data_IF_389535778131
#
_entry.id   IF_389535778131
#
_cell.length_a   1.000
_cell.length_b   1.000
_cell.length_c   1.000
_cell.angle_alpha   90.00
_cell.angle_beta   90.00
_cell.angle_gamma   90.00
#
_symmetry.space_group_name_H-M   'P 1'
#
loop_
_entity.id
_entity.type
_entity.pdbx_description
1 polymer ?
#
# COMPACT_ATOMS: atom_id res chain seq x y z
N UNK A 1 53.69 -24.48 39.24
CA UNK A 1 52.22 -23.85 39.53
C UNK A 1 51.93 -24.07 41.26
N UNK A 2 51.59 -22.67 41.67
CA UNK A 2 51.35 -22.48 42.88
C UNK A 2 50.14 -23.12 43.75
N UNK A 3 50.19 -23.76 45.06
CA UNK A 3 48.97 -24.90 45.45
C UNK A 3 47.47 -24.01 44.99
N UNK A 4 47.64 -22.84 45.48
CA UNK A 4 46.04 -22.34 45.30
C UNK A 4 45.91 -22.25 43.66
N UNK A 5 46.53 -22.00 42.74
CA UNK A 5 46.32 -22.38 41.42
C UNK A 5 45.72 -23.52 40.91
N UNK A 6 46.08 -24.70 41.11
CA UNK A 6 45.78 -25.87 41.17
C UNK A 6 45.02 -25.95 41.24
N UNK A 7 43.88 -25.91 43.26
CA UNK A 7 42.39 -25.84 43.69
C UNK A 7 41.76 -25.10 42.78
N UNK A 8 42.03 -23.63 42.34
CA UNK A 8 40.71 -23.07 41.64
C UNK A 8 40.92 -24.02 39.52
N UNK A 9 41.99 -24.16 39.43
CA UNK A 9 41.99 -24.68 38.20
C UNK A 9 41.07 -26.13 37.93
N UNK A 10 41.53 -27.02 39.29
CA UNK A 10 40.34 -28.32 39.91
C UNK A 10 39.05 -27.86 39.64
N UNK A 11 38.36 -26.67 40.37
CA UNK A 11 36.84 -26.02 40.52
C UNK A 11 36.73 -25.52 39.23
N UNK A 12 37.66 -24.91 38.32
CA UNK A 12 36.88 -24.23 36.67
C UNK A 12 36.58 -25.70 36.09
N UNK A 13 37.69 -26.56 35.89
CA UNK A 13 37.30 -28.01 35.12
C UNK A 13 35.96 -28.77 36.08
N UNK A 14 35.65 -29.00 37.25
CA UNK A 14 34.48 -29.17 37.48
C UNK A 14 33.42 -28.70 36.88
N UNK A 15 33.60 -27.15 36.49
CA UNK A 15 32.35 -26.56 36.71
C UNK A 15 31.85 -26.62 35.01
N UNK A 16 32.92 -26.86 34.44
CA UNK A 16 32.97 -27.15 32.57
C UNK A 16 32.22 -28.18 32.13
N UNK A 17 32.83 -29.15 33.25
CA UNK A 17 32.29 -31.08 33.14
C UNK A 17 31.21 -30.37 33.69
N UNK A 18 30.12 -30.04 34.36
CA UNK A 18 28.70 -29.99 34.97
C UNK A 18 28.27 -29.36 33.92
N UNK A 19 28.74 -28.38 32.86
CA UNK A 19 28.35 -27.68 32.30
C UNK A 19 27.88 -28.78 31.05
N UNK A 20 28.81 -29.05 30.62
CA UNK A 20 28.82 -29.92 29.08
C UNK A 20 27.99 -31.21 29.99
N UNK A 21 27.66 -31.79 30.77
CA UNK A 21 27.03 -33.01 30.85
C UNK A 21 25.51 -32.16 30.89
N UNK A 22 25.06 -31.35 31.00
CA UNK A 22 23.65 -30.95 31.22
C UNK A 22 23.86 -30.21 29.82
N UNK A 23 24.51 -29.64 28.70
CA UNK A 23 24.14 -29.49 27.75
C UNK A 23 23.57 -30.29 27.10
N UNK A 24 24.66 -31.53 27.06
CA UNK A 24 24.20 -32.95 26.27
C UNK A 24 22.96 -33.76 26.94
N UNK A 25 22.30 -33.57 28.39
CA UNK A 25 21.09 -33.97 28.51
C UNK A 25 19.89 -32.79 27.91
N UNK A 26 20.14 -32.01 27.75
CA UNK A 26 19.06 -31.14 26.75
C UNK A 26 19.28 -31.15 25.21
N UNK A 27 20.72 -31.36 25.03
CA UNK A 27 20.34 -31.94 23.57
C UNK A 27 19.89 -33.06 23.01
N UNK A 28 20.03 -34.01 24.06
CA UNK A 28 18.77 -35.17 24.14
C UNK A 28 17.63 -35.33 23.99
N UNK A 29 16.90 -34.08 25.32
CA UNK A 29 16.16 -33.98 24.96
C UNK A 29 15.08 -33.12 23.61
N UNK A 30 15.98 -32.25 23.38
CA UNK A 30 15.39 -31.76 21.82
C UNK A 30 15.14 -32.53 21.21
N UNK A 31 16.17 -33.48 20.80
CA UNK A 31 16.06 -34.42 19.69
C UNK A 31 15.04 -35.07 20.10
N UNK A 32 14.81 -35.91 21.09
CA UNK A 32 13.89 -36.63 21.34
C UNK A 32 12.44 -35.57 21.28
N UNK A 33 12.27 -34.32 21.51
CA UNK A 33 11.14 -33.47 21.17
C UNK A 33 10.94 -33.04 19.92
N UNK A 34 11.58 -33.33 18.77
CA UNK A 34 12.30 -33.16 17.35
C UNK A 34 11.68 -33.88 16.71
N UNK A 35 11.37 -34.91 17.28
CA UNK A 35 10.72 -36.63 17.11
C UNK A 35 9.34 -36.68 16.93
N UNK A 36 8.86 -35.81 17.79
CA UNK A 36 7.35 -35.73 17.86
C UNK A 36 6.23 -35.16 17.09
N UNK A 37 4.98 -35.57 16.65
CA UNK A 37 4.57 -35.37 15.27
C UNK A 37 4.21 -33.72 15.55
N UNK A 38 3.86 -32.99 16.59
CA UNK A 38 3.21 -31.92 16.64
C UNK A 38 4.67 -30.79 16.91
N UNK A 39 5.68 -31.67 17.62
CA UNK A 39 6.90 -30.24 17.32
C UNK A 39 7.62 -30.16 15.84
N UNK A 40 7.21 -31.36 14.64
CA UNK A 40 7.63 -31.79 13.08
C UNK A 40 6.39 -30.90 12.66
N UNK A 41 5.43 -30.89 13.44
CA UNK A 41 4.24 -30.01 12.35
C UNK A 41 4.68 -28.25 12.92
N UNK A 42 4.68 -27.96 14.15
CA UNK A 42 5.23 -26.60 14.82
C UNK A 42 6.72 -26.10 13.71
N UNK A 43 7.54 -26.87 13.75
CA UNK A 43 8.54 -26.62 12.54
C UNK A 43 8.43 -26.42 11.48
N UNK A 44 7.45 -27.63 10.80
CA UNK A 44 7.16 -26.80 9.22
C UNK A 44 6.46 -25.75 9.24
N UNK A 45 5.56 -25.36 10.43
CA UNK A 45 4.63 -24.58 10.12
C UNK A 45 5.63 -22.98 9.99
N UNK A 46 6.51 -22.85 11.55
CA UNK A 46 7.04 -22.13 11.08
C UNK A 46 8.08 -21.74 10.12
N UNK A 47 8.38 -22.60 9.33
CA UNK A 47 9.42 -22.19 8.01
C UNK A 47 8.44 -21.68 7.10
N UNK A 48 7.02 -22.10 7.27
CA UNK A 48 6.10 -21.85 6.24
C UNK A 48 5.70 -19.98 6.13
N UNK A 49 5.99 -20.26 7.71
CA UNK A 49 5.53 -18.34 8.04
C UNK A 49 6.33 -17.55 8.31
N UNK A 50 7.86 -17.51 7.85
CA UNK A 50 9.21 -17.24 7.72
C UNK A 50 9.32 -16.87 6.35
N UNK A 51 9.12 -17.77 5.90
CA UNK A 51 8.90 -17.80 4.05
C UNK A 51 8.19 -16.65 3.49
N UNK A 52 6.87 -17.03 4.23
CA UNK A 52 5.45 -15.77 3.75
C UNK A 52 6.05 -14.37 4.40
N UNK A 53 6.46 -14.78 5.07
CA UNK A 53 6.91 -12.95 6.01
C UNK A 53 8.30 -12.42 6.32
N UNK A 54 9.15 -12.59 5.57
CA UNK A 54 10.28 -11.97 5.33
C UNK A 54 10.57 -10.88 6.43
N UNK A 55 11.47 -10.30 6.59
CA UNK A 55 11.60 -9.21 7.82
C UNK A 55 10.97 -8.26 7.37
N UNK A 56 11.39 -7.88 5.75
CA UNK A 56 10.57 -6.66 5.44
C UNK A 56 9.46 -6.57 4.43
N UNK A 57 8.39 -7.36 5.10
CA UNK A 57 7.23 -7.83 4.41
C UNK A 57 6.17 -8.21 5.61
N UNK A 58 7.01 -8.28 7.07
CA UNK A 58 6.16 -8.44 8.68
C UNK A 58 5.13 -7.56 8.48
N UNK A 59 5.03 -6.69 7.55
CA UNK A 59 3.24 -5.92 7.56
C UNK A 59 2.48 -6.55 6.56
N UNK A 60 2.91 -7.47 6.08
CA UNK A 60 1.52 -8.10 4.71
C UNK A 60 -0.04 -8.49 6.59
N UNK A 61 0.69 -9.48 7.42
CA UNK A 61 -0.22 -9.60 8.50
C UNK A 61 -1.41 -8.16 9.18
N UNK A 62 -0.79 -7.14 8.99
CA UNK A 62 -1.35 -5.73 8.89
C UNK A 62 -2.25 -5.28 8.04
N UNK A 63 -2.31 -5.88 7.03
CA UNK A 63 -2.79 -4.67 5.49
C UNK A 63 -4.34 -5.34 5.79
N UNK A 64 -4.59 -4.23 5.41
CA UNK A 64 -6.42 -3.79 4.98
C UNK A 64 -6.88 -4.61 3.94
N UNK A 65 -7.64 -4.40 3.31
CA UNK A 65 -8.27 -4.76 1.85
C UNK A 65 -8.05 -3.60 0.70
N UNK A 66 -7.83 -2.67 1.70
CA UNK A 66 -7.74 -1.16 0.98
C UNK A 66 -5.74 -1.38 0.56
N UNK A 67 -5.27 -1.57 1.58
CA UNK A 67 -3.83 -1.61 1.11
C UNK A 67 -3.72 -2.86 0.38
N UNK A 68 -4.23 -4.06 0.57
CA UNK A 68 -3.87 -5.51 -0.86
C UNK A 68 -4.06 -4.71 -1.80
N UNK A 69 -5.17 -3.58 -2.05
CA UNK A 69 -6.07 -3.43 -3.88
C UNK A 69 -4.42 -2.68 -3.75
N UNK A 70 -4.53 -1.12 -3.15
CA UNK A 70 -3.47 -0.64 -3.52
C UNK A 70 -2.00 -1.13 -4.27
N UNK A 71 -1.47 -2.35 -3.08
CA UNK A 71 0.14 -2.84 -3.54
C UNK A 71 -0.40 -3.43 -5.08
N UNK A 72 -1.58 -3.99 -5.65
CA UNK A 72 -1.83 -4.80 -6.77
C UNK A 72 -2.34 -3.85 -7.67
N UNK A 73 -2.54 -2.72 -7.45
CA UNK A 73 -2.93 -1.78 -8.34
C UNK A 73 -1.34 -0.92 -8.60
N UNK A 74 -0.19 -1.19 -7.75
CA UNK A 74 1.22 -0.82 -8.22
C UNK A 74 1.84 -1.55 -9.17
N UNK A 75 1.34 -3.27 -9.17
CA UNK A 75 2.00 -4.11 -9.69
C UNK A 75 1.63 -4.52 -11.40
N UNK A 76 0.20 -3.97 -11.14
CA UNK A 76 -0.18 -4.26 -12.49
C UNK A 76 -0.52 -3.00 -13.12
N UNK A 77 -0.58 -3.12 -14.58
CA UNK A 77 -0.75 -2.30 -15.40
C UNK A 77 -2.40 -2.29 -16.00
N UNK A 78 -2.72 -1.33 -15.75
CA UNK A 78 -4.27 -1.28 -15.71
C UNK A 78 -4.44 -0.37 -17.48
N UNK A 79 -4.99 -0.98 -17.93
CA UNK A 79 -5.45 0.38 -19.53
C UNK A 79 -6.75 0.38 -19.07
N UNK A 80 -7.01 1.62 -19.27
CA UNK A 80 -8.52 2.09 -19.00
C UNK A 80 -9.10 1.94 -19.71
N UNK A 81 -10.71 1.34 -19.44
CA UNK A 81 -11.45 1.26 -20.68
C UNK A 81 -12.76 2.11 -20.87
N UNK A 82 -13.47 2.87 -19.45
CA UNK A 82 -14.48 3.27 -19.40
C UNK A 82 -14.24 4.28 -19.97
N UNK A 83 -12.91 5.07 -19.33
CA UNK A 83 -12.73 6.70 -19.60
C UNK A 83 -13.08 7.22 -18.47
N UNK A 84 -13.46 7.45 -17.18
CA UNK A 84 -14.19 7.79 -16.20
C UNK A 84 -13.04 8.66 -15.49
N UNK A 85 -13.32 9.91 -15.23
CA UNK A 85 -12.49 10.91 -14.77
C UNK A 85 -13.23 11.17 -13.64
N UNK A 86 -12.31 11.61 -12.81
CA UNK A 86 -12.90 12.08 -11.47
C UNK A 86 -12.10 13.64 -12.03
N UNK A 87 -13.28 15.03 -11.40
CA UNK A 87 -12.56 16.72 -11.45
C UNK A 87 -11.48 16.51 -10.70
N UNK A 88 -10.31 17.37 -10.43
CA UNK A 88 -9.73 17.59 -9.73
C UNK A 88 -9.62 19.03 -9.17
N UNK A 89 -9.46 19.67 -10.07
CA UNK A 89 -9.62 21.27 -9.67
C UNK A 89 -9.70 21.97 -11.25
N UNK A 90 -9.44 23.07 -11.36
CA UNK A 90 -9.70 23.90 -11.93
C UNK A 90 -8.58 25.59 -11.81
N UNK A 91 -7.52 25.75 -12.88
CA UNK A 91 -6.35 26.54 -12.40
C UNK A 91 -6.14 27.42 -13.45
N UNK A 92 -4.89 28.14 -12.75
CA UNK A 92 -4.94 29.67 -13.41
C UNK A 92 -2.83 29.10 -13.21
N UNK A 93 -2.08 29.27 -14.47
CA UNK A 93 -1.04 29.42 -14.56
C UNK A 93 -0.51 30.50 -13.54
N UNK A 94 0.39 29.94 -12.90
CA UNK A 94 1.32 31.12 -12.17
C UNK A 94 3.09 31.06 -12.31
N UNK A 95 3.63 32.29 -12.40
CA UNK A 95 5.02 32.26 -13.01
C UNK A 95 5.43 32.85 -11.48
N UNK A 96 4.74 32.57 -10.40
CA UNK A 96 5.07 32.77 -9.30
C UNK A 96 6.12 31.60 -8.54
N UNK A 97 6.98 31.95 -8.57
CA UNK A 97 7.76 30.91 -7.89
C UNK A 97 8.67 31.61 -6.65
N UNK A 98 8.77 30.53 -5.70
CA UNK A 98 8.98 30.46 -4.02
C UNK A 98 10.49 29.73 -4.31
N UNK A 99 11.22 30.15 -3.92
CA UNK A 99 12.64 29.26 -3.01
C UNK A 99 12.13 27.57 -2.70
N UNK A 100 10.77 28.18 -2.02
CA UNK A 100 10.56 27.13 -0.65
C UNK A 100 9.61 25.87 -1.19
N UNK A 101 8.81 26.09 -2.13
CA UNK A 101 7.43 25.77 -2.87
C UNK A 101 7.47 25.50 -4.53
N UNK A 102 8.37 26.07 -5.17
CA UNK A 102 8.14 25.96 -6.48
C UNK A 102 7.14 26.49 -7.37
N UNK A 103 7.00 26.47 -8.68
CA UNK A 103 6.29 26.78 -9.20
C UNK A 103 4.54 25.68 -9.24
N UNK A 104 3.49 26.67 -8.60
CA UNK A 104 2.40 26.42 -8.24
C UNK A 104 0.69 27.48 -8.74
N UNK A 105 0.57 26.43 -9.66
CA UNK A 105 -0.75 26.91 -10.33
C UNK A 105 -1.80 27.20 -9.48
N UNK A 106 -2.42 28.40 -9.79
CA UNK A 106 -3.57 28.99 -8.32
C UNK A 106 -4.71 28.34 -8.22
N UNK A 107 -5.55 27.57 -7.84
CA UNK A 107 -6.48 26.84 -7.70
C UNK A 107 -7.72 27.67 -7.85
N UNK A 108 -8.68 28.23 -8.75
CA UNK A 108 -9.64 29.02 -9.17
C UNK A 108 -10.81 28.22 -9.06
N UNK A 109 -11.84 28.92 -8.50
CA UNK A 109 -13.37 28.42 -9.19
C UNK A 109 -13.90 27.71 -10.56
N UNK A 110 -14.54 26.37 -10.43
CA UNK A 110 -14.95 26.10 -11.53
C UNK A 110 -15.40 26.92 -12.59
N UNK A 111 -16.32 27.85 -11.79
CA UNK A 111 -17.02 28.62 -12.85
C UNK A 111 -15.93 30.17 -13.58
N UNK A 112 -14.51 30.20 -13.36
CA UNK A 112 -13.58 31.17 -13.54
C UNK A 112 -13.15 31.43 -15.05
N UNK A 113 -14.26 32.28 -15.69
CA UNK A 113 -13.80 32.31 -17.21
C UNK A 113 -12.44 32.32 -17.55
N UNK A 114 -11.50 32.93 -16.59
CA UNK A 114 -10.16 33.45 -16.50
C UNK A 114 -9.26 32.44 -16.58
N UNK A 115 -9.83 30.93 -16.24
CA UNK A 115 -8.53 29.95 -15.98
C UNK A 115 -8.24 29.77 -16.89
N UNK A 116 -6.94 28.86 -17.18
CA UNK A 116 -6.00 28.46 -17.85
C UNK A 116 -6.33 26.98 -18.44
N UNK A 117 -6.74 25.82 -17.37
CA UNK A 117 -7.40 24.72 -17.42
C UNK A 117 -7.83 24.06 -16.29
N UNK A 118 -8.35 22.96 -17.03
CA UNK A 118 -9.06 21.97 -15.45
C UNK A 118 -8.26 20.88 -15.71
N UNK A 119 -7.78 20.07 -14.75
CA UNK A 119 -7.26 18.77 -13.91
C UNK A 119 -8.43 17.64 -13.86
N UNK A 120 -8.33 16.58 -14.62
CA UNK A 120 -9.37 15.81 -14.21
C UNK A 120 -7.86 13.96 -14.06
N UNK A 121 -8.63 13.77 -13.22
CA UNK A 121 -7.77 12.32 -13.25
C UNK A 121 -8.63 11.17 -13.42
N UNK A 122 -8.20 10.28 -14.43
CA UNK A 122 -8.67 9.16 -14.97
C UNK A 122 -8.79 8.20 -13.45
N UNK A 123 -10.04 7.28 -13.27
CA UNK A 123 -9.92 6.79 -12.15
C UNK A 123 -9.50 5.29 -12.68
N UNK A 124 -9.63 4.56 -13.38
CA UNK A 124 -8.68 3.13 -13.83
C UNK A 124 -7.76 3.31 -13.88
N UNK A 125 -6.58 4.61 -14.11
CA UNK A 125 -5.08 4.68 -14.56
C UNK A 125 -4.80 5.15 -12.91
N UNK A 126 -3.64 3.97 -12.46
CA UNK A 126 -2.76 4.56 -11.30
C UNK A 126 -1.79 5.36 -11.82
N UNK A 127 -0.87 5.20 -12.70
CA UNK A 127 0.26 6.47 -13.52
C UNK A 127 -0.07 7.01 -14.28
N UNK A 128 0.08 8.47 -14.85
CA UNK A 128 -0.06 9.25 -15.70
C UNK A 128 -1.65 9.70 -15.83
N UNK A 129 -2.70 8.67 -15.19
CA UNK A 129 -4.14 9.20 -15.65
C UNK A 129 -4.39 10.52 -15.65
N UNK A 130 -3.67 11.55 -15.05
CA UNK A 130 -3.58 13.08 -15.29
C UNK A 130 -3.88 13.82 -16.77
N UNK A 131 -5.41 14.65 -16.84
CA UNK A 131 -5.40 15.17 -17.85
C UNK A 131 -5.38 16.49 -17.62
N UNK A 132 -5.13 17.76 -18.37
CA UNK A 132 -4.87 18.71 -18.24
C UNK A 132 -5.77 19.26 -19.61
N UNK A 133 -6.83 20.02 -19.23
CA UNK A 133 -7.82 20.00 -20.49
C UNK A 133 -7.68 22.08 -20.57
N UNK A 134 -7.39 22.25 -21.66
CA UNK A 134 -7.92 24.05 -21.73
C UNK A 134 -9.06 24.10 -20.75
N UNK A 135 -9.33 25.06 -20.53
CA UNK A 135 -10.58 25.65 -19.84
C UNK A 135 -11.47 25.69 -21.21
N UNK A 136 -11.15 26.56 -22.04
CA UNK A 136 -12.35 26.65 -23.18
C UNK A 136 -12.63 25.21 -24.12
N UNK A 137 -11.72 24.31 -23.65
CA UNK A 137 -12.75 22.91 -24.30
C UNK A 137 -12.63 21.77 -22.93
N UNK A 138 -13.34 22.53 -21.66
CA UNK A 138 -13.72 21.74 -20.39
C UNK A 138 -15.06 20.99 -21.18
N UNK A 139 -15.63 21.97 -21.89
CA UNK A 139 -17.25 21.27 -22.06
C UNK A 139 -17.19 20.37 -23.07
N UNK A 140 -16.33 20.55 -24.15
CA UNK A 140 -16.87 19.29 -25.04
C UNK A 140 -15.98 18.34 -24.35
N UNK A 141 -14.77 17.90 -23.56
CA UNK A 141 -14.25 16.88 -22.91
C UNK A 141 -15.31 16.74 -21.91
N UNK A 142 -16.01 17.19 -21.14
CA UNK A 142 -17.05 16.92 -20.12
C UNK A 142 -18.25 16.06 -20.60
N UNK A 143 -18.44 16.58 -22.21
CA UNK A 143 -19.55 15.98 -22.93
C UNK A 143 -19.27 14.96 -23.22
N UNK A 144 -17.85 14.38 -23.63
CA UNK A 144 -17.68 13.00 -24.52
C UNK A 144 -17.18 12.03 -23.59
N UNK A 145 -16.83 12.29 -22.35
CA UNK A 145 -16.39 11.36 -20.78
C UNK A 145 -17.02 11.24 -19.67
N UNK A 146 -16.89 10.37 -18.76
CA UNK A 146 -17.55 9.95 -17.95
C UNK A 146 -16.82 10.92 -16.85
N UNK A 147 -17.74 12.01 -16.23
CA UNK A 147 -16.67 12.92 -15.49
C UNK A 147 -17.84 13.13 -13.94
N UNK A 148 -17.30 12.60 -12.66
CA UNK A 148 -17.53 13.06 -11.44
C UNK A 148 -16.66 14.00 -10.51
N UNK A 149 -17.85 14.83 -10.43
CA UNK A 149 -17.42 15.95 -9.72
C UNK A 149 -17.90 15.46 -8.54
N UNK A 150 -16.66 15.70 -7.39
CA UNK A 150 -16.54 15.58 -6.06
C UNK A 150 -17.08 16.79 -5.70
N UNK A 151 -18.13 16.74 -4.67
CA UNK A 151 -19.18 17.10 -3.91
C UNK A 151 -18.87 17.69 -2.66
N UNK A 152 -18.80 18.76 -1.75
CA UNK A 152 -18.36 19.33 -0.08
C UNK A 152 -17.24 18.23 0.34
N UNK A 153 -16.11 18.07 -0.66
CA UNK A 153 -15.12 17.25 -0.28
C UNK A 153 -13.87 18.26 0.23
N UNK A 154 -13.06 17.69 1.54
CA UNK A 154 -11.87 18.85 1.82
C UNK A 154 -10.88 18.83 1.04
N UNK A 155 -10.38 17.33 0.55
CA UNK A 155 -9.26 17.14 -0.71
C UNK A 155 -10.34 15.88 -1.79
N UNK A 156 -10.10 16.54 -2.67
CA UNK A 156 -10.72 15.87 -4.14
C UNK A 156 -9.65 14.76 -4.50
N UNK A 157 -8.87 15.35 -3.99
CA UNK A 157 -7.09 14.16 -4.16
C UNK A 157 -7.53 12.90 -3.25
N UNK A 158 -7.81 13.52 -2.38
CA UNK A 158 -8.32 12.13 -1.39
C UNK A 158 -9.72 11.48 -1.64
N UNK A 159 -10.33 12.11 -1.93
CA UNK A 159 -11.75 11.60 -2.71
C UNK A 159 -11.28 10.59 -3.74
N UNK A 160 -10.78 11.27 -4.85
CA UNK A 160 -9.94 10.39 -5.89
C UNK A 160 -9.56 8.89 -5.53
N UNK A 161 -8.59 8.99 -4.40
CA UNK A 161 -8.38 7.58 -3.86
C UNK A 161 -8.80 6.94 -3.52
N UNK A 162 -9.86 7.46 -2.62
CA UNK A 162 -10.79 6.68 -1.47
C UNK A 162 -11.68 5.45 -2.98
N UNK A 163 -11.93 6.57 -3.80
CA UNK A 163 -13.34 6.53 -5.04
C UNK A 163 -12.25 5.12 -5.99
N UNK A 164 -11.24 5.48 -6.14
CA UNK A 164 -10.35 4.29 -6.97
C UNK A 164 -10.07 3.52 -6.01
N UNK A 165 -10.21 3.27 -5.25
CA UNK A 165 -9.84 2.05 -3.77
C UNK A 165 -11.23 0.85 -4.01
N UNK A 166 -12.35 2.10 -3.58
CA UNK A 166 -13.76 1.57 -3.71
C UNK A 166 -14.58 0.87 -5.21
N UNK A 167 -13.95 1.60 -6.38
CA UNK A 167 -14.08 0.80 -7.72
C UNK A 167 -13.68 -0.55 -7.98
N UNK A 168 -12.36 -0.43 -7.88
CA UNK A 168 -11.47 -1.93 -7.87
C UNK A 168 -11.85 -2.80 -6.84
N UNK A 169 -12.15 -2.48 -5.66
CA UNK A 169 -13.01 -3.27 -4.63
C UNK A 169 -14.25 -3.83 -5.19
N UNK A 170 -15.29 -3.07 -5.62
CA UNK A 170 -16.28 -3.71 -6.38
C UNK A 170 -16.26 -4.86 -7.67
N UNK A 171 -15.31 -3.83 -8.41
CA UNK A 171 -15.08 -4.89 -9.57
C UNK A 171 -14.80 -6.21 -8.83
N UNK A 172 -13.29 -6.37 -8.14
CA UNK A 172 -12.75 -7.65 -7.57
C UNK A 172 -13.34 -8.38 -6.70
N UNK A 173 -14.61 -8.28 -6.42
CA UNK A 173 -15.06 -9.26 -5.09
C UNK A 173 -16.29 -8.85 -5.26
N UNK A 174 -17.18 -7.99 -6.23
CA UNK A 174 -18.91 -8.43 -6.88
C UNK A 174 -18.49 -8.48 -8.20
N UNK A 175 -18.61 -7.76 -8.53
CA UNK A 175 -18.40 -7.79 -10.30
C UNK A 175 -18.30 -6.32 -10.97
N UNK A 176 -17.69 -6.19 -12.02
CA UNK A 176 -17.61 -5.20 -13.40
C UNK A 176 -18.74 -4.28 -13.25
N UNK A 177 -20.14 -4.78 -13.81
CA UNK A 177 -21.07 -4.10 -14.01
C UNK A 177 -21.73 -3.18 -12.88
N UNK A 178 -21.63 -4.23 -11.47
CA UNK A 178 -22.05 -3.49 -10.10
C UNK A 178 -21.05 -2.57 -9.71
N UNK A 179 -20.15 -2.68 -10.20
CA UNK A 179 -19.06 -1.22 -10.13
C UNK A 179 -19.44 0.01 -10.71
N UNK A 180 -19.48 -0.51 -12.26
CA UNK A 180 -20.18 0.66 -13.24
C UNK A 180 -21.19 1.35 -12.80
N UNK A 181 -22.17 0.58 -12.25
CA UNK A 181 -23.49 0.81 -11.65
C UNK A 181 -23.23 1.95 -10.30
N UNK A 182 -22.32 1.78 -9.86
CA UNK A 182 -22.00 2.97 -8.74
C UNK A 182 -21.47 4.04 -9.21
N UNK A 183 -20.48 3.78 -9.85
CA UNK A 183 -19.81 5.01 -10.43
C UNK A 183 -21.13 6.00 -11.77
N UNK A 184 -21.35 5.28 -12.68
CA UNK A 184 -22.57 5.43 -12.65
C UNK A 184 -23.85 6.80 -12.14
N UNK A 185 -24.07 6.20 -10.87
CA UNK A 185 -24.87 6.90 -10.03
C UNK A 185 -24.23 8.14 -9.43
N UNK A 186 -22.57 8.64 -8.98
CA UNK A 186 -22.27 9.47 -9.03
C UNK A 186 -22.33 10.46 -10.20
N UNK A 187 -21.85 10.07 -11.09
CA UNK A 187 -22.19 11.03 -12.70
C UNK A 187 -23.12 11.61 -12.70
N UNK A 188 -23.61 12.96 -12.34
CA UNK A 188 -24.20 13.83 -12.32
C UNK A 188 -24.47 14.62 -13.77
N UNK A 189 -25.69 14.72 -14.63
CA UNK A 189 -25.76 15.45 -15.80
C UNK A 189 -26.39 16.61 -15.83
#
# INVERSE_FOLDING_TARGET
MKSEELIKLKEKVQEIKQKRDKVLEIQEEIKKLEECEEVKKYIKLLSVYEEMTPEKSKKIVEYTEKDIINIALGYTKITPSEDIYVYIGTYKNSNEFDIVHGPSDILVSKNNKDADYILYQNLEAKYGGTVQVPYKKAGEFESNHKVIFPQNVVSRQRYFYDLQVEYFKTMIFESPEKAEEKINSLIRK
#
